data_IF_319441438776
#
_entry.id   IF_319441438776
#
_cell.length_a   1.000
_cell.length_b   1.000
_cell.length_c   1.000
_cell.angle_alpha   90.00
_cell.angle_beta   90.00
_cell.angle_gamma   90.00
#
_symmetry.space_group_name_H-M   'P 1'
#
loop_
_entity.id
_entity.type
_entity.pdbx_description
1 polymer ?
#
# COMPACT_ATOMS: atom_id res chain seq x y z
N UNK A 1 -47.91 -1.81 -5.52
CA UNK A 1 -47.60 -0.15 -6.10
C UNK A 1 -46.54 -0.68 -7.28
N UNK A 2 -46.64 -0.75 -8.74
CA UNK A 2 -46.17 -1.01 -9.72
C UNK A 2 -45.15 0.37 -10.41
N UNK A 3 -44.58 1.17 -10.82
CA UNK A 3 -44.82 2.28 -12.04
C UNK A 3 -43.71 1.44 -13.08
N UNK A 4 -43.96 2.37 -14.31
CA UNK A 4 -43.24 1.60 -15.56
C UNK A 4 -42.10 1.90 -16.41
N UNK A 5 -41.78 1.17 -16.55
CA UNK A 5 -39.96 0.68 -17.15
C UNK A 5 -40.77 1.59 -18.74
N UNK A 6 -39.63 2.37 -18.99
CA UNK A 6 -39.73 3.24 -20.48
C UNK A 6 -38.73 3.11 -21.09
N UNK A 7 -39.00 2.43 -22.49
CA UNK A 7 -38.27 2.18 -23.45
C UNK A 7 -37.21 3.35 -24.62
N UNK A 8 -36.87 3.52 -24.50
CA UNK A 8 -36.21 4.46 -25.78
C UNK A 8 -35.34 3.85 -26.19
N UNK A 9 -35.55 3.34 -27.35
CA UNK A 9 -34.31 2.95 -28.54
C UNK A 9 -34.16 4.04 -29.49
N UNK A 10 -32.84 4.81 -29.68
CA UNK A 10 -32.66 5.88 -30.63
C UNK A 10 -31.81 5.14 -31.40
N UNK A 11 -31.62 5.09 -33.18
CA UNK A 11 -30.88 4.63 -34.23
C UNK A 11 -29.63 5.39 -34.26
N UNK A 12 -28.54 4.44 -34.60
CA UNK A 12 -27.65 5.15 -35.21
C UNK A 12 -28.20 5.59 -37.06
N UNK A 13 -26.92 6.36 -36.85
CA UNK A 13 -26.53 7.13 -38.19
C UNK A 13 -24.99 7.38 -38.42
N UNK A 14 -24.19 7.20 -39.40
CA UNK A 14 -22.58 6.81 -39.10
C UNK A 14 -22.50 8.35 -39.86
N UNK A 15 -21.76 8.83 -39.40
CA UNK A 15 -20.59 10.10 -40.21
C UNK A 15 -19.81 10.34 -41.54
N UNK A 16 -19.90 10.18 -42.46
CA UNK A 16 -19.19 10.55 -43.45
C UNK A 16 -17.95 10.70 -43.64
N UNK A 17 -16.99 10.00 -45.06
CA UNK A 17 -15.75 10.51 -45.02
C UNK A 17 -15.46 11.52 -45.56
N UNK A 18 -14.49 12.22 -45.08
CA UNK A 18 -14.23 14.19 -45.40
C UNK A 18 -12.38 13.44 -45.74
N UNK A 19 -11.92 13.80 -46.38
CA UNK A 19 -10.57 13.92 -46.86
C UNK A 19 -10.08 14.87 -46.85
N UNK A 20 -8.46 15.40 -46.16
CA UNK A 20 -8.38 16.43 -45.99
C UNK A 20 -6.37 16.38 -45.61
N UNK A 21 -5.62 16.95 -46.70
CA UNK A 21 -4.19 17.14 -46.41
C UNK A 21 -3.38 16.93 -45.44
N UNK A 22 -1.95 16.10 -45.72
CA UNK A 22 -1.26 16.49 -44.96
C UNK A 22 -0.73 17.84 -45.03
N UNK A 23 -0.42 18.37 -43.86
CA UNK A 23 0.92 19.45 -43.54
C UNK A 23 1.38 18.76 -42.37
N UNK A 24 2.67 19.10 -42.28
CA UNK A 24 3.73 19.11 -41.32
C UNK A 24 3.64 20.65 -40.19
N UNK A 25 3.87 20.13 -39.44
CA UNK A 25 4.50 21.15 -38.07
C UNK A 25 4.32 20.44 -36.72
N UNK A 26 5.52 20.35 -36.08
CA UNK A 26 6.47 20.22 -35.51
C UNK A 26 5.82 20.89 -34.02
N UNK A 27 5.85 19.75 -32.99
CA UNK A 27 5.24 20.25 -31.29
C UNK A 27 5.06 18.82 -30.62
N UNK A 28 6.08 18.00 -30.55
CA UNK A 28 5.74 17.20 -28.98
C UNK A 28 6.78 17.11 -28.95
N UNK A 29 6.74 17.03 -27.56
CA UNK A 29 7.95 16.72 -26.59
C UNK A 29 7.58 17.07 -25.17
N UNK A 30 7.23 18.29 -24.92
CA UNK A 30 7.01 18.75 -23.33
C UNK A 30 5.89 18.46 -22.25
N UNK A 31 4.49 17.83 -23.13
CA UNK A 31 3.64 17.28 -22.29
C UNK A 31 3.95 15.53 -21.19
N UNK A 32 4.48 14.98 -22.12
CA UNK A 32 5.00 13.45 -21.49
C UNK A 32 6.08 13.38 -20.40
N UNK A 33 6.72 14.60 -20.56
CA UNK A 33 7.54 14.73 -19.82
C UNK A 33 7.43 14.74 -17.96
N UNK A 34 6.12 15.77 -17.94
CA UNK A 34 5.63 16.47 -16.86
C UNK A 34 4.96 15.58 -15.80
N UNK A 35 4.09 14.29 -16.95
CA UNK A 35 3.38 13.41 -16.52
C UNK A 35 3.93 12.02 -15.63
N UNK A 36 5.35 12.26 -16.03
CA UNK A 36 6.50 11.10 -15.77
C UNK A 36 6.83 11.81 -14.58
N UNK A 37 7.34 12.93 -14.62
CA UNK A 37 8.05 13.74 -13.47
C UNK A 37 7.64 13.36 -11.57
N UNK A 38 5.96 13.97 -12.02
CA UNK A 38 5.30 13.92 -11.20
C UNK A 38 4.29 12.51 -10.10
N UNK A 39 4.59 11.28 -11.74
CA UNK A 39 3.85 10.46 -10.73
C UNK A 39 5.25 9.60 -10.10
N UNK A 40 6.95 9.55 -9.91
CA UNK A 40 7.96 9.39 -9.49
C UNK A 40 8.63 10.69 -8.23
N UNK A 41 7.86 11.41 -8.16
CA UNK A 41 7.80 12.59 -6.79
C UNK A 41 6.86 11.83 -5.46
N UNK A 42 5.95 11.59 -5.85
CA UNK A 42 4.71 10.98 -5.11
C UNK A 42 4.77 9.92 -4.67
N UNK A 43 5.62 8.88 -5.11
CA UNK A 43 5.80 7.57 -4.40
C UNK A 43 7.12 7.91 -3.68
N UNK A 44 8.06 8.92 -3.87
CA UNK A 44 9.47 8.35 -3.18
C UNK A 44 9.57 8.75 -1.68
N UNK A 45 8.37 9.69 -1.56
CA UNK A 45 8.52 10.82 -0.56
C UNK A 45 8.05 10.27 0.72
N UNK A 46 6.92 9.09 0.25
CA UNK A 46 6.00 8.84 1.62
C UNK A 46 7.22 7.57 2.16
N UNK A 47 8.12 7.11 1.77
CA UNK A 47 9.07 6.02 2.09
C UNK A 47 10.24 6.49 2.80
N UNK A 48 10.18 7.91 2.80
CA UNK A 48 11.46 8.38 3.77
C UNK A 48 10.79 8.47 5.05
N UNK A 49 11.90 7.79 5.53
CA UNK A 49 11.91 7.57 7.69
C UNK A 49 11.00 8.26 7.82
N UNK A 50 11.20 9.18 8.11
CA UNK A 50 10.35 10.46 8.63
C UNK A 50 8.53 10.33 8.47
N UNK A 51 8.65 10.53 6.92
CA UNK A 51 7.01 10.44 6.50
C UNK A 51 6.60 9.18 6.76
N UNK A 52 7.31 8.04 6.74
CA UNK A 52 6.89 6.94 7.02
C UNK A 52 6.38 6.84 8.78
N UNK A 53 7.06 7.20 9.31
CA UNK A 53 6.71 7.32 10.86
C UNK A 53 5.85 8.31 11.66
N UNK A 54 5.69 9.43 10.69
CA UNK A 54 4.17 10.24 10.54
C UNK A 54 2.92 9.53 10.11
N UNK A 55 2.81 8.50 9.15
CA UNK A 55 2.03 8.34 8.35
C UNK A 55 1.56 6.77 9.74
N UNK A 56 2.80 6.09 10.28
CA UNK A 56 2.42 4.92 10.92
C UNK A 56 1.53 5.74 12.16
N UNK A 57 2.25 7.02 12.96
CA UNK A 57 1.64 7.72 13.93
C UNK A 57 0.35 8.23 13.69
N UNK A 58 -0.51 8.50 12.79
CA UNK A 58 -1.27 9.40 12.74
C UNK A 58 -2.60 8.13 12.11
N UNK A 59 -2.32 7.16 11.30
CA UNK A 59 -3.12 6.32 10.93
C UNK A 59 -3.57 5.49 12.77
N UNK A 60 -2.53 5.71 13.65
CA UNK A 60 -2.94 4.45 14.76
C UNK A 60 -3.80 5.55 15.44
N UNK A 61 -3.34 6.44 15.49
CA UNK A 61 -3.98 7.71 15.99
C UNK A 61 -5.80 7.84 15.82
N UNK A 62 -5.56 7.88 14.41
CA UNK A 62 -6.80 7.98 13.33
C UNK A 62 -7.80 6.64 13.94
N UNK A 63 -6.98 5.84 14.01
CA UNK A 63 -8.05 4.56 14.40
C UNK A 63 -7.84 3.53 15.33
N UNK A 64 -7.01 3.47 16.23
CA UNK A 64 -6.44 2.68 17.43
C UNK A 64 -5.91 4.31 18.16
N UNK A 65 -7.00 5.02 18.98
CA UNK A 65 -6.95 5.75 20.19
C UNK A 65 -6.43 5.34 21.55
N UNK A 66 -6.62 3.85 21.74
CA UNK A 66 -5.98 3.05 23.09
C UNK A 66 -4.57 2.91 22.71
N UNK A 67 -4.22 2.25 21.71
CA UNK A 67 -2.47 2.21 21.16
C UNK A 67 -1.84 3.24 21.22
N UNK A 68 -2.29 4.71 20.37
CA UNK A 68 -1.75 6.14 20.20
C UNK A 68 -1.70 6.22 21.71
N UNK A 69 -2.55 6.27 22.71
CA UNK A 69 -2.26 6.70 24.45
C UNK A 69 -0.86 5.79 24.60
N UNK A 70 -1.50 4.27 24.60
CA UNK A 70 -0.60 3.59 25.55
C UNK A 70 0.85 3.94 24.99
N UNK A 71 1.08 4.24 23.36
CA UNK A 71 2.42 4.54 22.74
C UNK A 71 3.17 5.94 23.30
N UNK A 72 2.10 6.59 23.82
CA UNK A 72 2.87 7.86 24.43
C UNK A 72 3.98 7.47 25.70
N UNK A 73 3.70 6.73 26.11
CA UNK A 73 4.52 5.78 26.98
C UNK A 73 5.92 5.37 26.58
N UNK A 74 6.07 5.06 25.97
CA UNK A 74 7.23 4.57 24.67
C UNK A 74 8.25 4.76 25.16
N UNK A 75 9.16 4.63 25.45
CA UNK A 75 10.87 5.76 25.12
C UNK A 75 10.84 5.60 23.39
N UNK A 76 10.82 7.26 23.18
CA UNK A 76 11.17 7.85 22.24
C UNK A 76 12.02 7.13 21.23
N UNK A 77 13.04 6.50 21.30
CA UNK A 77 13.80 5.34 20.50
C UNK A 77 13.06 4.31 20.04
N UNK A 78 11.96 3.66 20.43
CA UNK A 78 11.26 2.43 20.30
C UNK A 78 9.54 2.80 20.45
N UNK A 79 9.33 4.12 20.48
CA UNK A 79 7.91 4.71 20.01
C UNK A 79 7.95 4.09 18.76
N UNK A 80 8.41 4.77 17.37
CA UNK A 80 7.74 4.58 16.50
C UNK A 80 7.72 3.42 15.45
N UNK A 81 8.45 2.15 16.50
CA UNK A 81 8.31 0.83 15.64
C UNK A 81 6.91 0.32 16.22
N UNK A 82 6.82 1.18 17.81
CA UNK A 82 5.10 0.36 18.39
C UNK A 82 4.30 1.39 17.10
N UNK A 83 4.72 2.00 17.27
CA UNK A 83 3.33 2.65 16.07
C UNK A 83 3.05 1.68 14.64
N UNK A 84 4.48 1.83 14.10
CA UNK A 84 4.86 0.81 12.98
C UNK A 84 3.64 -0.59 13.27
N UNK A 85 3.98 -1.21 14.40
CA UNK A 85 3.25 -2.34 14.41
C UNK A 85 1.76 -2.17 14.65
N UNK A 86 1.55 -1.50 15.45
CA UNK A 86 -0.06 -1.16 15.22
C UNK A 86 -0.39 -0.50 13.93
N UNK A 87 0.11 -0.06 13.00
CA UNK A 87 -0.19 0.49 11.78
C UNK A 87 -0.35 -0.87 10.33
N UNK A 88 0.19 -2.00 10.67
CA UNK A 88 0.50 -2.98 10.14
C UNK A 88 -0.45 -3.98 10.69
N UNK A 89 -0.86 -3.66 11.55
CA UNK A 89 -2.52 -4.52 11.99
C UNK A 89 -3.41 -3.89 11.96
N UNK A 90 -3.49 -2.95 11.56
CA UNK A 90 -4.89 -1.61 11.02
C UNK A 90 -4.84 -2.33 9.67
N UNK A 91 -3.24 -1.99 8.94
CA UNK A 91 -3.28 -2.55 7.62
C UNK A 91 -4.12 -3.77 7.42
N UNK A 92 -3.60 -4.67 8.11
CA UNK A 92 -4.34 -6.11 7.59
C UNK A 92 -5.89 -6.26 8.31
N UNK A 93 -6.64 -5.58 9.33
CA UNK A 93 -7.62 -5.74 9.65
C UNK A 93 -8.22 -5.04 8.68
N UNK A 94 -7.59 -3.51 8.08
CA UNK A 94 -8.55 -2.90 6.97
C UNK A 94 -8.94 -3.83 5.66
N UNK A 95 -8.43 -5.07 5.32
CA UNK A 95 -8.51 -5.81 4.21
C UNK A 95 -10.04 -6.15 4.21
N UNK A 96 -10.63 -6.02 5.30
CA UNK A 96 -12.05 -6.48 5.41
C UNK A 96 -13.15 -6.02 5.06
N UNK A 97 -12.53 -4.69 4.93
CA UNK A 97 -13.51 -3.48 5.13
C UNK A 97 -13.53 -3.01 3.52
N UNK A 98 -12.54 -3.23 2.89
CA UNK A 98 -12.21 -2.68 1.98
C UNK A 98 -13.09 -3.23 0.37
N UNK A 99 -13.08 -4.78 0.59
CA UNK A 99 -14.38 -5.41 -0.09
C UNK A 99 -14.84 -6.38 0.64
N UNK A 100 -16.20 -6.39 -0.12
CA UNK A 100 -17.25 -8.16 0.38
C UNK A 100 -16.73 -9.02 -0.31
N UNK A 101 -16.23 -9.21 -1.34
CA UNK A 101 -15.39 -9.89 -2.02
C UNK A 101 -13.95 -10.69 -1.35
N UNK A 102 -13.70 -12.05 -0.65
CA UNK A 102 -13.19 -12.98 0.00
C UNK A 102 -11.64 -12.87 -0.84
N UNK A 103 -11.58 -13.00 -2.24
CA UNK A 103 -10.60 -13.21 -3.22
C UNK A 103 -9.50 -11.94 -3.07
N UNK A 104 -10.30 -10.74 -3.07
CA UNK A 104 -9.47 -9.50 -3.01
C UNK A 104 -9.08 -9.09 -1.75
N UNK A 105 -10.07 -9.65 -0.75
CA UNK A 105 -9.02 -9.20 0.74
C UNK A 105 -7.65 -10.44 0.50
N UNK A 106 -7.87 -11.72 0.55
CA UNK A 106 -7.14 -12.95 0.40
C UNK A 106 -5.73 -11.96 -0.21
N UNK A 107 -6.57 -11.42 -1.86
CA UNK A 107 -4.98 -11.16 -2.22
C UNK A 107 -4.42 -9.77 -2.03
N UNK A 108 -5.05 -9.36 -0.85
CA UNK A 108 -3.80 -8.00 -0.02
C UNK A 108 -3.16 -7.82 1.10
N UNK A 109 -3.85 -9.47 1.88
CA UNK A 109 -2.87 -9.82 2.56
C UNK A 109 -1.62 -10.99 2.58
N UNK A 110 -1.97 -11.45 1.55
CA UNK A 110 -1.51 -12.06 0.49
C UNK A 110 0.10 -11.24 0.17
N UNK A 111 -0.48 -10.37 -0.38
CA UNK A 111 0.71 -9.27 -0.24
C UNK A 111 1.28 -9.00 0.70
N UNK A 112 0.82 -8.68 2.17
CA UNK A 112 1.21 -7.86 3.21
C UNK A 112 2.44 -9.36 3.54
N UNK A 113 1.62 -10.62 3.05
CA UNK A 113 2.52 -11.37 4.12
C UNK A 113 4.24 -11.64 3.00
N UNK A 114 4.19 -11.73 1.76
CA UNK A 114 5.34 -11.51 0.76
C UNK A 114 5.62 -10.63 1.10
N UNK A 115 5.21 -8.99 1.58
CA UNK A 115 6.27 -7.99 2.09
C UNK A 115 7.19 -8.47 3.42
N UNK A 116 6.15 -8.65 4.25
CA UNK A 116 6.73 -9.32 5.30
C UNK A 116 8.14 -10.67 5.24
N UNK A 117 7.68 -11.17 4.10
CA UNK A 117 8.51 -12.51 4.12
C UNK A 117 9.93 -11.92 3.69
N UNK A 118 9.72 -10.47 2.16
CA UNK A 118 10.73 -10.23 1.68
C UNK A 118 12.07 -9.21 2.64
N UNK A 119 11.36 -8.63 3.48
CA UNK A 119 11.90 -8.17 4.45
C UNK A 119 12.74 -9.26 5.55
N UNK A 120 12.01 -9.95 6.01
CA UNK A 120 12.49 -10.73 6.80
C UNK A 120 13.65 -11.63 6.22
N UNK A 121 13.62 -11.67 4.73
CA UNK A 121 14.71 -12.47 4.38
C UNK A 121 16.30 -11.68 4.00
N UNK A 122 15.56 -10.47 3.71
CA UNK A 122 16.54 -8.77 3.36
C UNK A 122 17.92 -9.16 4.18
N UNK A 123 17.31 -9.42 6.30
CA UNK A 123 18.38 -9.75 6.68
C UNK A 123 19.12 -10.72 6.96
N UNK A 124 18.38 -12.03 6.21
CA UNK A 124 19.01 -13.03 5.98
C UNK A 124 20.61 -13.07 5.23
N UNK A 125 20.27 -12.43 4.25
CA UNK A 125 21.19 -12.01 2.84
C UNK A 125 22.06 -11.41 3.21
N UNK A 126 22.21 -10.34 4.12
CA UNK A 126 23.14 -9.55 4.35
C UNK A 126 24.48 -10.13 4.38
N UNK A 127 24.49 -11.34 4.68
CA UNK A 127 25.66 -12.39 4.64
C UNK A 127 26.33 -13.00 3.82
N UNK A 128 25.97 -12.87 2.44
CA UNK A 128 26.20 -14.16 1.54
C UNK A 128 25.95 -13.41 -0.46
N UNK A 129 25.74 -12.74 -0.48
CA UNK A 129 25.75 -12.14 -2.07
C UNK A 129 25.37 -10.40 -1.99
N UNK A 130 26.04 -9.53 -2.91
CA UNK A 130 25.31 -8.24 -2.84
C UNK A 130 23.85 -7.57 -3.24
N UNK A 131 23.49 -7.45 -2.06
CA UNK A 131 22.29 -6.84 -1.89
C UNK A 131 21.14 -6.89 -2.42
N UNK A 132 20.18 -7.89 -1.64
CA UNK A 132 18.52 -8.22 -1.70
C UNK A 132 18.62 -6.45 -1.08
N UNK A 133 17.95 -6.09 -2.26
CA UNK A 133 17.56 -4.49 -1.53
C UNK A 133 15.66 -4.29 -1.80
N UNK A 134 15.20 -5.28 -0.29
CA UNK A 134 13.84 -4.96 -0.10
C UNK A 134 13.23 -3.10 0.02
N UNK A 135 13.26 -2.78 -1.54
CA UNK A 135 12.52 -0.99 -0.94
C UNK A 135 11.61 -0.84 -1.07
N UNK A 136 11.00 -0.72 0.21
CA UNK A 136 9.87 -0.46 0.87
C UNK A 136 9.28 0.49 0.07
N UNK A 137 8.28 0.13 0.05
CA UNK A 137 6.99 0.57 -1.10
C UNK A 137 6.05 1.48 -0.03
N UNK A 138 5.77 0.83 1.06
CA UNK A 138 5.20 1.24 2.12
C UNK A 138 5.13 2.08 2.64
N UNK A 139 4.83 3.14 3.42
CA UNK A 139 4.88 3.29 4.97
C UNK A 139 5.53 2.36 6.29
N UNK A 140 4.30 1.63 5.80
CA UNK A 140 4.39 0.39 7.12
C UNK A 140 6.18 -0.46 6.86
N UNK A 141 5.61 -0.84 5.36
CA UNK A 141 6.94 -1.62 5.37
C UNK A 141 8.59 -0.96 5.31
N UNK A 142 8.48 0.02 5.59
CA UNK A 142 9.86 1.06 5.43
C UNK A 142 10.23 0.78 7.38
N UNK A 143 8.85 0.97 8.12
CA UNK A 143 9.49 1.21 9.56
C UNK A 143 9.09 -0.41 10.12
N UNK A 144 8.74 -1.59 9.53
CA UNK A 144 9.17 -2.40 9.96
C UNK A 144 10.49 -3.69 9.41
N UNK A 145 11.48 -2.83 8.28
CA UNK A 145 12.45 -3.12 7.77
C UNK A 145 13.26 -2.54 8.97
N UNK A 146 13.23 -0.86 8.93
CA UNK A 146 14.10 -0.31 10.27
C UNK A 146 13.63 -0.97 11.52
N UNK A 147 12.77 -1.44 11.90
CA UNK A 147 12.41 -2.48 13.54
C UNK A 147 12.98 -3.33 13.57
N UNK A 148 13.23 -4.20 12.40
CA UNK A 148 13.99 -5.52 11.91
C UNK A 148 15.85 -5.16 12.17
N UNK A 149 16.36 -4.38 11.89
CA UNK A 149 17.83 -4.08 12.28
C UNK A 149 18.12 -3.33 13.45
N UNK A 150 16.97 -2.55 14.19
CA UNK A 150 17.34 -1.69 15.25
C UNK A 150 16.60 -2.25 16.19
N UNK A 151 16.12 -3.23 16.24
CA UNK A 151 15.19 -4.00 17.40
C UNK A 151 15.79 -6.02 17.88
N UNK A 152 15.16 -6.07 18.82
CA UNK A 152 15.58 -7.59 18.68
C UNK A 152 13.93 -8.17 18.44
N UNK A 153 13.02 -7.81 17.53
CA UNK A 153 11.15 -8.19 17.33
C UNK A 153 11.76 -9.66 16.65
N UNK A 154 10.73 -10.59 17.37
CA UNK A 154 11.00 -11.74 16.24
C UNK A 154 9.43 -11.38 15.25
N UNK A 155 10.54 -11.44 14.02
CA UNK A 155 9.76 -11.09 12.69
C UNK A 155 8.64 -12.00 12.06
N UNK A 156 8.74 -13.30 12.83
CA UNK A 156 7.94 -14.58 12.56
C UNK A 156 6.74 -14.24 13.31
N UNK A 157 7.05 -13.69 14.32
CA UNK A 157 5.65 -13.33 15.46
C UNK A 157 4.68 -12.16 14.48
N UNK A 158 5.66 -11.21 13.80
CA UNK A 158 5.06 -10.09 13.02
C UNK A 158 4.17 -11.12 11.69
N UNK A 159 4.91 -11.78 10.98
CA UNK A 159 4.39 -12.84 10.00
C UNK A 159 2.86 -13.21 10.30
N UNK A 160 2.91 -13.84 11.86
CA UNK A 160 1.59 -14.82 11.92
C UNK A 160 0.67 -13.36 12.14
N UNK A 161 0.68 -12.00 12.67
CA UNK A 161 -0.71 -11.34 12.74
C UNK A 161 -1.11 -11.19 11.42
N UNK A 162 -0.43 -11.17 10.25
CA UNK A 162 -1.32 -11.31 8.47
C UNK A 162 -1.64 -12.68 8.45
N UNK A 163 -1.36 -14.32 8.84
CA UNK A 163 -1.60 -15.33 8.71
C UNK A 163 -2.78 -15.85 9.04
N UNK A 164 -3.11 -14.89 10.57
CA UNK A 164 -4.31 -15.23 11.54
C UNK A 164 -5.33 -14.20 10.74
N UNK A 165 -4.97 -13.18 10.10
CA UNK A 165 -6.12 -12.70 9.53
C UNK A 165 -6.32 -13.58 7.36
N UNK A 166 -5.33 -13.81 7.13
CA UNK A 166 -5.64 -14.92 6.18
C UNK A 166 -6.41 -16.22 6.60
N UNK A 167 -5.87 -16.47 7.81
CA UNK A 167 -6.95 -18.40 8.09
C UNK A 167 -8.08 -17.75 8.41
N UNK A 168 -8.63 -16.62 9.19
CA UNK A 168 -9.68 -16.21 9.43
C UNK A 168 -10.92 -15.61 8.51
N UNK A 169 -10.23 -15.32 7.27
CA UNK A 169 -10.70 -15.23 6.57
C UNK A 169 -11.17 -16.64 5.34
N UNK A 170 -9.98 -17.26 5.42
CA UNK A 170 -10.70 -18.58 4.43
C UNK A 170 -11.53 -19.64 4.87
N UNK A 171 -11.70 -19.30 6.74
CA UNK A 171 -12.79 -20.05 6.89
C UNK A 171 -14.63 -19.71 6.71
N UNK A 172 -14.52 -18.17 6.79
CA UNK A 172 -15.81 -17.36 6.37
C UNK A 172 -16.48 -16.63 8.12
#
# INVERSE_FOLDING_TARGET
LRLPRSAGRLLLAPPSKASFSTASSSASNDSDKQMKENKQKSGSQITESKNAEKYCTDEVKKFDFYAYVAGQYMPKSTQKYYYGFHALFLEAMKSREISREQSICQSRLQWWEQTLTEIGMDKYDEGKTNKGTYQAREPVSAIMREALDKTSVNFSLVQRIVNYQLYDIERG
#
